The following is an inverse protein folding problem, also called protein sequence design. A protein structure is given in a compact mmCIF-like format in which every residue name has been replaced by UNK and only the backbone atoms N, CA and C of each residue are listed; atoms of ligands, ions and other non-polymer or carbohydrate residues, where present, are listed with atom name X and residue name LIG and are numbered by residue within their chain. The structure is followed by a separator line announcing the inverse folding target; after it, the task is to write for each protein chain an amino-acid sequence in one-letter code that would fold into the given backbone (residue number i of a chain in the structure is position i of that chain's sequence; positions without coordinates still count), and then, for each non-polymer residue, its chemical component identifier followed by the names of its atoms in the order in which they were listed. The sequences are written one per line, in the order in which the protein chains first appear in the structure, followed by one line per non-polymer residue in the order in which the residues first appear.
data_IF_945415508925
#
_entry.id   IF_945415508925
#
_cell.length_a   1.000
_cell.length_b   1.000
_cell.length_c   1.000
_cell.angle_alpha   90.00
_cell.angle_beta   90.00
_cell.angle_gamma   90.00
#
_symmetry.space_group_name_H-M   'P 1'
#
loop_
_entity.id
_entity.type
_entity.pdbx_description
1 polymer ?
#
# COMPACT_ATOMS: atom_id res chain seq x y z
N UNK A 1 -1.32 -1.23 16.22
CA UNK A 1 -1.93 -1.66 15.25
C UNK A 1 -1.41 -1.36 13.81
N UNK A 2 -2.00 -1.33 12.67
CA UNK A 2 -1.79 -0.29 11.24
C UNK A 2 -3.02 0.92 11.36
N UNK A 3 -2.63 1.83 12.28
CA UNK A 3 -3.89 2.62 12.65
C UNK A 3 -4.50 3.72 10.77
N UNK A 4 -3.46 3.21 9.83
CA UNK A 4 -3.23 3.89 8.52
C UNK A 4 -4.90 4.36 8.53
N UNK A 5 -6.01 3.78 8.08
CA UNK A 5 -7.23 4.04 7.92
C UNK A 5 -7.83 5.54 8.78
N UNK A 6 -7.80 4.92 10.40
CA UNK A 6 -7.82 5.97 11.38
C UNK A 6 -7.44 7.76 11.50
N UNK A 7 -6.13 7.31 11.05
CA UNK A 7 -5.30 8.44 11.17
C UNK A 7 -5.93 9.36 9.71
N UNK A 8 -5.57 8.65 8.84
CA UNK A 8 -6.32 9.39 7.37
C UNK A 8 -8.09 9.70 7.73
N UNK A 9 -8.56 9.15 8.67
CA UNK A 9 -10.10 9.95 8.95
C UNK A 9 -9.92 11.24 9.75
N UNK A 10 -9.08 10.89 10.76
CA UNK A 10 -8.11 12.08 11.27
C UNK A 10 -7.76 13.31 10.80
N UNK A 11 -7.01 12.97 9.95
CA UNK A 11 -6.67 14.11 8.43
C UNK A 11 -7.70 14.82 7.81
N UNK A 12 -8.83 13.85 7.34
CA UNK A 12 -10.08 14.21 6.84
C UNK A 12 -10.53 15.42 6.82
N UNK A 13 -10.89 14.82 8.68
CA UNK A 13 -11.88 15.93 9.42
C UNK A 13 -11.06 17.02 9.38
N UNK A 14 -9.67 17.35 10.04
CA UNK A 14 -9.06 18.46 9.82
C UNK A 14 -9.11 19.39 8.44
N UNK A 15 -8.75 18.70 7.27
CA UNK A 15 -9.39 19.50 6.35
C UNK A 15 -10.57 19.84 5.89
N UNK A 16 -11.84 19.07 6.48
CA UNK A 16 -13.05 19.62 6.24
C UNK A 16 -13.08 20.65 7.28
N UNK A 17 -12.84 21.04 8.49
CA UNK A 17 -12.39 22.02 9.17
C UNK A 17 -11.79 23.09 8.76
N UNK A 18 -10.90 22.82 7.85
CA UNK A 18 -10.52 23.83 7.11
C UNK A 18 -9.10 24.92 7.62
N UNK A 19 -8.27 23.10 8.60
CA UNK A 19 -7.28 23.54 9.26
C UNK A 19 -5.75 22.88 8.53
N UNK A 20 -6.18 22.27 7.24
CA UNK A 20 -5.14 21.75 6.21
C UNK A 20 -5.55 22.41 4.48
N UNK A 21 -4.65 22.69 3.92
CA UNK A 21 -4.89 23.22 2.34
C UNK A 21 -4.92 22.52 1.26
N UNK A 22 -4.34 21.58 1.69
CA UNK A 22 -4.63 19.98 0.64
C UNK A 22 -5.04 18.70 1.05
N UNK A 23 -4.95 17.52 0.47
CA UNK A 23 -4.88 16.50 0.61
C UNK A 23 -3.58 15.66 1.00
N UNK A 24 -2.78 16.34 -0.17
CA UNK A 24 -0.96 16.35 0.07
C UNK A 24 -0.30 16.90 1.87
N UNK A 25 -1.04 17.65 2.14
CA UNK A 25 -0.96 17.70 3.38
C UNK A 25 -0.65 16.70 4.53
N UNK A 26 -1.51 15.56 3.80
CA UNK A 26 -1.18 14.31 4.98
C UNK A 26 -0.30 13.56 5.03
N UNK A 27 0.55 13.85 4.03
CA UNK A 27 1.97 13.56 3.67
C UNK A 27 3.18 13.38 5.57
N UNK A 28 2.62 14.88 6.07
CA UNK A 28 3.33 15.28 7.24
C UNK A 28 2.50 14.12 8.41
N UNK A 29 1.92 13.25 8.17
CA UNK A 29 0.98 12.59 9.05
C UNK A 29 1.33 11.01 9.25
N UNK A 30 1.75 10.88 7.76
CA UNK A 30 2.31 8.98 7.63
C UNK A 30 4.07 9.25 7.25
N UNK A 31 4.82 8.77 7.73
CA UNK A 31 6.19 8.25 7.66
C UNK A 31 6.09 7.27 7.14
N UNK A 32 7.18 6.73 6.72
CA UNK A 32 7.22 5.27 6.28
C UNK A 32 8.88 5.03 7.14
N UNK A 33 8.45 4.04 7.70
CA UNK A 33 9.30 3.37 9.47
C UNK A 33 10.30 2.91 8.30
N UNK A 34 10.97 1.53 7.35
CA UNK A 34 11.03 0.71 7.00
C UNK A 34 10.92 0.39 5.27
N UNK A 35 12.20 0.70 5.04
CA UNK A 35 12.18 0.28 2.93
C UNK A 35 12.61 -1.63 3.45
N UNK A 36 11.61 -2.10 2.57
CA UNK A 36 12.19 -3.92 2.64
C UNK A 36 12.37 -4.16 1.25
N UNK A 37 13.93 -4.24 0.78
CA UNK A 37 14.33 -4.54 -0.23
C UNK A 37 13.47 -5.89 -0.82
N UNK A 38 13.49 -6.36 -2.12
CA UNK A 38 13.61 -7.95 -2.51
C UNK A 38 14.71 -8.25 -2.60
N UNK A 39 14.54 -9.83 -1.81
CA UNK A 39 15.77 -10.91 -2.46
C UNK A 39 15.73 -11.36 -3.82
N UNK A 40 16.56 -10.68 -4.77
CA UNK A 40 16.68 -11.44 -5.92
C UNK A 40 16.70 -13.17 -5.83
N UNK A 41 16.97 -13.61 -5.18
CA UNK A 41 16.43 -15.01 -5.01
C UNK A 41 15.26 -15.51 -5.28
N UNK A 42 14.29 -15.00 -4.92
CA UNK A 42 12.90 -15.07 -4.58
C UNK A 42 12.11 -14.63 -5.92
N UNK A 43 12.38 -13.86 -7.02
CA UNK A 43 12.64 -13.34 -8.06
C UNK A 43 11.48 -14.78 -8.75
N UNK A 44 12.46 -15.97 -9.26
CA UNK A 44 12.12 -16.39 -10.21
C UNK A 44 10.88 -17.82 -9.46
N UNK A 45 11.18 -18.07 -8.37
CA UNK A 45 10.09 -18.77 -7.62
C UNK A 45 8.70 -18.11 -7.36
N UNK A 46 9.06 -16.68 -7.37
CA UNK A 46 7.44 -15.95 -7.27
C UNK A 46 6.85 -15.85 -8.16
N UNK A 47 7.79 -15.47 -9.60
CA UNK A 47 7.22 -15.79 -10.96
C UNK A 47 6.02 -16.81 -10.92
N UNK A 48 7.23 -18.36 -10.66
CA UNK A 48 6.90 -19.53 -11.14
C UNK A 48 5.29 -19.81 -10.39
N UNK A 49 5.28 -19.48 -9.07
CA UNK A 49 4.29 -19.68 -8.32
C UNK A 49 2.97 -18.65 -8.32
N UNK A 50 3.32 -16.93 -8.85
CA UNK A 50 2.17 -16.75 -9.70
C UNK A 50 1.50 -17.14 -10.77
N UNK A 51 2.27 -17.44 -12.19
CA UNK A 51 1.57 -17.96 -13.17
C UNK A 51 0.76 -19.44 -12.84
N UNK A 52 1.72 -20.10 -11.59
CA UNK A 52 0.70 -21.38 -11.20
C UNK A 52 -0.82 -20.79 -10.74
N UNK A 53 -0.92 -19.96 -9.87
CA UNK A 53 -2.31 -18.72 -9.58
C UNK A 53 -2.97 -19.08 -10.50
N UNK A 54 -2.63 -18.25 -11.65
CA UNK A 54 -3.45 -17.52 -12.96
C UNK A 54 -3.62 -18.60 -13.25
N UNK A 55 -3.33 -19.63 -13.35
CA UNK A 55 -4.04 -20.87 -14.10
C UNK A 55 -4.67 -21.97 -13.06
N UNK A 56 -4.92 -22.00 -12.09
CA UNK A 56 -5.39 -22.32 -11.18
C UNK A 56 -6.89 -21.68 -11.11
N UNK A 57 -6.69 -20.18 -10.93
CA UNK A 57 -7.68 -19.19 -10.72
C UNK A 57 -8.60 -19.10 -12.02
N UNK A 58 -7.99 -19.42 -13.44
CA UNK A 58 -9.04 -19.49 -14.85
C UNK A 58 -8.54 -18.26 -15.03
N UNK A 59 -7.83 -17.94 -14.68
CA UNK A 59 -7.54 -15.94 -14.90
C UNK A 59 -7.22 -16.37 -16.51
N UNK A 60 -7.58 -15.07 -17.41
CA UNK A 60 -7.18 -15.14 -18.81
C UNK A 60 -5.77 -14.36 -18.75
N UNK A 61 -4.77 -14.02 -18.01
CA UNK A 61 -3.49 -13.86 -18.18
C UNK A 61 -2.46 -14.59 -17.62
N UNK A 62 -3.56 -16.45 -17.60
CA UNK A 62 -2.36 -17.14 -17.18
C UNK A 62 -1.46 -17.53 -18.58
#
# INVERSE_FOLDING_TARGET
MAEGAALGAAFLGRLAAGLESSIADAARWASTDRIVEPSADWAGPTKERYRRFLALSGSKLA
#
